data_IF_376776119207
#
_entry.id   IF_376776119207
#
_cell.length_a   1.000
_cell.length_b   1.000
_cell.length_c   1.000
_cell.angle_alpha   90.00
_cell.angle_beta   90.00
_cell.angle_gamma   90.00
#
_symmetry.space_group_name_H-M   'P 1'
#
loop_
_entity.id
_entity.type
_entity.pdbx_description
1 polymer ?
#
# COMPACT_ATOMS: atom_id res chain seq x y z
N UNK A 1 20.37 19.24 32.39
CA UNK A 1 20.12 17.78 32.05
C UNK A 1 19.50 17.63 30.70
N UNK A 2 19.91 17.39 29.98
CA UNK A 2 19.73 16.89 28.19
C UNK A 2 19.21 15.38 27.71
N UNK A 3 18.05 15.53 27.88
CA UNK A 3 17.42 14.15 27.22
C UNK A 3 17.67 14.24 25.77
N UNK A 4 18.49 13.25 25.59
CA UNK A 4 18.90 12.48 24.32
C UNK A 4 17.51 11.40 23.91
N UNK A 5 16.69 12.61 23.05
CA UNK A 5 15.84 11.88 22.42
C UNK A 5 16.42 10.51 21.85
N UNK A 6 16.55 9.30 21.92
CA UNK A 6 16.65 8.06 20.95
C UNK A 6 16.24 8.13 20.08
N UNK A 7 16.64 8.63 18.93
CA UNK A 7 16.23 8.80 17.55
C UNK A 7 16.40 7.39 16.75
N UNK A 8 16.03 6.34 17.17
CA UNK A 8 15.98 5.09 16.33
C UNK A 8 15.73 5.53 15.24
N UNK A 9 17.11 5.38 14.32
CA UNK A 9 16.74 5.41 12.74
C UNK A 9 16.09 3.92 12.39
N UNK A 10 14.74 3.78 12.06
CA UNK A 10 13.83 3.13 11.78
C UNK A 10 14.41 3.44 9.69
N UNK A 11 15.12 2.04 9.18
CA UNK A 11 15.73 2.05 8.57
C UNK A 11 14.81 1.43 7.96
N UNK A 12 13.38 2.47 7.21
CA UNK A 12 12.39 1.69 6.77
C UNK A 12 12.97 1.55 5.37
N UNK A 13 13.27 0.64 4.50
CA UNK A 13 13.73 0.78 3.19
C UNK A 13 12.29 -0.37 2.66
N UNK A 14 11.80 1.08 1.62
CA UNK A 14 10.81 0.62 0.63
C UNK A 14 10.99 0.47 -0.81
N UNK A 15 10.73 -1.14 -1.36
CA UNK A 15 10.75 -0.83 -2.53
C UNK A 15 9.63 -0.81 -3.19
N UNK A 16 9.25 0.14 -4.61
CA UNK A 16 7.92 0.06 -4.99
C UNK A 16 8.21 -0.21 -6.73
N UNK A 17 7.39 -0.87 -6.79
CA UNK A 17 7.11 -1.19 -8.43
C UNK A 17 5.81 -0.91 -8.82
N UNK A 18 5.94 -0.66 -9.91
CA UNK A 18 4.07 -0.07 -10.73
C UNK A 18 4.44 0.00 -12.12
N UNK A 19 3.66 -0.99 -12.91
CA UNK A 19 3.53 -0.90 -14.44
C UNK A 19 2.03 -0.69 -14.87
N UNK A 20 1.99 0.24 -16.06
CA UNK A 20 0.70 0.31 -16.53
C UNK A 20 0.59 0.17 -18.01
N UNK A 21 -0.52 -0.49 -18.30
CA UNK A 21 -0.70 -1.35 -19.59
C UNK A 21 -1.71 -0.76 -19.98
N UNK A 22 -1.74 -0.38 -22.04
CA UNK A 22 -2.86 -0.48 -22.32
C UNK A 22 -3.31 -1.92 -22.93
N UNK A 23 -3.89 -2.57 -22.50
CA UNK A 23 -4.30 -3.73 -22.62
C UNK A 23 -5.50 -4.08 -24.34
N UNK A 24 -5.75 -3.00 -24.42
CA UNK A 24 -6.54 -2.54 -25.32
C UNK A 24 -6.80 -0.74 -25.59
N UNK A 25 -6.88 -0.70 -26.64
CA UNK A 25 -7.16 0.61 -27.65
C UNK A 25 -8.24 1.32 -25.86
N UNK A 26 -8.96 1.04 -25.64
CA UNK A 26 -10.42 1.31 -24.51
C UNK A 26 -10.00 0.35 -23.20
N UNK A 27 -9.22 -0.02 -22.80
CA UNK A 27 -8.85 -0.55 -21.59
C UNK A 27 -7.45 -0.28 -21.03
N UNK A 28 -7.39 0.37 -20.20
CA UNK A 28 -6.03 0.80 -19.83
C UNK A 28 -5.66 -0.11 -18.04
N UNK A 29 -4.49 -0.97 -17.74
CA UNK A 29 -4.50 -1.34 -16.49
C UNK A 29 -3.56 -0.92 -15.56
N UNK A 30 -3.31 -0.94 -14.69
CA UNK A 30 -2.25 -0.05 -13.63
C UNK A 30 -2.18 -1.10 -12.55
N UNK A 31 -1.04 -2.14 -12.32
CA UNK A 31 -0.83 -2.74 -11.03
C UNK A 31 0.57 -2.36 -10.50
N UNK A 32 0.48 -2.17 -9.52
CA UNK A 32 1.76 -1.61 -8.44
C UNK A 32 1.61 -3.07 -7.36
N UNK A 33 3.31 -2.61 -6.79
CA UNK A 33 3.20 -3.45 -5.39
C UNK A 33 4.46 -2.26 -4.72
N UNK A 34 3.91 -2.27 -3.47
CA UNK A 34 5.26 -1.83 -2.38
C UNK A 34 5.05 -2.64 -1.71
N UNK A 35 6.73 -3.00 -1.23
CA UNK A 35 7.10 -3.92 -0.65
C UNK A 35 7.60 -2.94 0.64
N UNK A 36 7.62 -2.48 1.82
CA UNK A 36 8.32 -2.29 3.20
C UNK A 36 9.19 -2.81 4.08
N UNK A 37 10.53 -3.52 3.90
CA UNK A 37 11.04 -3.69 4.80
C UNK A 37 11.30 -3.01 6.14
N UNK A 38 10.43 -3.16 7.27
CA UNK A 38 10.60 -2.55 8.31
C UNK A 38 11.16 -3.58 9.07
N UNK A 39 12.48 -3.28 9.73
CA UNK A 39 13.31 -3.71 10.58
C UNK A 39 12.83 -4.33 12.01
N UNK A 40 11.51 -4.07 12.19
CA UNK A 40 10.97 -4.12 13.82
C UNK A 40 9.71 -4.87 13.58
N UNK A 41 9.10 -5.02 12.63
CA UNK A 41 7.28 -5.31 12.74
C UNK A 41 7.33 -5.98 11.33
N UNK A 42 6.29 -6.94 10.69
CA UNK A 42 6.41 -7.74 9.87
C UNK A 42 6.39 -7.37 8.80
N UNK A 43 6.73 -8.13 7.64
CA UNK A 43 6.95 -7.43 6.22
C UNK A 43 6.21 -6.79 5.68
N UNK A 44 5.77 -5.51 5.02
CA UNK A 44 4.43 -4.92 4.65
C UNK A 44 4.56 -5.56 3.37
N UNK A 45 3.59 -5.94 2.91
CA UNK A 45 3.04 -5.90 1.19
C UNK A 45 1.88 -5.63 0.87
N UNK A 46 1.84 -4.50 0.17
CA UNK A 46 1.07 -3.90 -0.25
C UNK A 46 0.29 -3.31 -1.85
N UNK A 47 -0.24 -4.28 -2.05
CA UNK A 47 -0.74 -4.36 -4.03
C UNK A 47 -1.70 -3.30 -3.92
N UNK A 48 -1.31 -3.03 -4.78
CA UNK A 48 -2.47 -1.97 -5.64
C UNK A 48 -2.90 -2.40 -7.21
N UNK A 49 -4.18 -2.57 -7.59
CA UNK A 49 -4.41 -2.68 -9.15
C UNK A 49 -5.67 -1.42 -9.05
N UNK A 50 -5.59 -0.62 -10.19
CA UNK A 50 -6.27 -0.40 -10.90
C UNK A 50 -6.85 -0.74 -12.83
N UNK A 51 -7.92 -0.07 -12.89
CA UNK A 51 -8.25 -0.74 -14.35
C UNK A 51 -9.27 0.93 -14.52
N UNK A 52 -8.70 0.88 -15.93
CA UNK A 52 -9.69 1.84 -16.33
C UNK A 52 -10.01 1.33 -18.19
N UNK A 53 -11.60 1.36 -17.94
CA UNK A 53 -12.21 1.15 -19.33
C UNK A 53 -12.94 2.20 -19.73
N UNK A 54 -12.46 2.41 -21.46
CA UNK A 54 -13.36 3.36 -22.28
C UNK A 54 -14.29 2.72 -22.38
N UNK A 55 -15.84 2.98 -22.39
CA UNK A 55 -17.13 2.58 -22.99
C UNK A 55 -17.31 3.42 -24.04
N UNK A 56 -16.95 4.24 -24.61
CA UNK A 56 -16.99 5.66 -25.50
C UNK A 56 -16.08 6.38 -25.47
N UNK A 57 -16.00 7.19 -26.19
CA UNK A 57 -15.16 8.41 -26.33
C UNK A 57 -15.69 9.94 -25.06
N UNK A 58 -16.26 9.53 -24.48
CA UNK A 58 -17.27 10.05 -23.59
C UNK A 58 -17.52 9.87 -22.46
N UNK A 59 -17.11 8.27 -22.04
CA UNK A 59 -17.49 7.71 -20.79
C UNK A 59 -16.57 6.91 -20.54
N UNK A 60 -16.14 6.70 -19.65
CA UNK A 60 -14.86 5.89 -18.91
C UNK A 60 -15.30 5.27 -17.12
N UNK A 61 -15.12 4.18 -17.08
CA UNK A 61 -15.25 3.88 -15.89
C UNK A 61 -13.99 2.97 -15.34
N UNK A 62 -13.60 3.99 -14.19
CA UNK A 62 -12.40 3.45 -13.35
C UNK A 62 -13.27 2.57 -12.10
N UNK A 63 -12.34 1.42 -12.14
CA UNK A 63 -12.04 0.43 -11.00
C UNK A 63 -11.21 0.48 -10.00
N UNK A 64 -10.84 0.76 -8.97
CA UNK A 64 -9.49 0.43 -8.24
C UNK A 64 -9.58 -0.13 -6.79
N UNK A 65 -8.58 -1.30 -6.44
CA UNK A 65 -8.27 -1.63 -5.36
C UNK A 65 -7.03 -2.06 -4.68
N UNK A 66 -6.64 -1.68 -3.65
CA UNK A 66 -5.58 -1.75 -3.07
C UNK A 66 -5.86 -2.21 -1.63
N UNK A 67 -4.74 -3.29 -1.21
CA UNK A 67 -4.42 -4.18 0.14
C UNK A 67 -3.57 -3.11 0.98
N UNK A 68 -3.77 -2.42 1.90
CA UNK A 68 -3.30 -1.48 2.74
C UNK A 68 -3.05 -2.71 4.31
N UNK A 69 -2.00 -3.34 3.64
CA UNK A 69 -1.76 -3.99 5.45
C UNK A 69 -2.23 -3.33 6.81
N UNK A 70 -2.79 -3.37 7.16
CA UNK A 70 -3.01 -2.75 8.53
C UNK A 70 -2.41 -3.19 9.86
N UNK A 71 -1.50 -3.74 10.40
CA UNK A 71 -1.24 -4.23 11.54
C UNK A 71 -2.26 -4.15 12.67
N UNK A 72 -2.53 -5.43 13.29
CA UNK A 72 -3.83 -5.60 14.38
C UNK A 72 -3.35 -4.35 15.40
N UNK A 73 -3.82 -3.52 15.81
CA UNK A 73 -3.70 -2.71 16.81
C UNK A 73 -4.04 -3.66 18.42
N UNK A 74 -2.36 -4.42 18.65
CA UNK A 74 -2.21 -5.29 19.67
C UNK A 74 -4.11 -4.49 20.73
N UNK A 75 -5.33 -5.70 20.78
CA UNK A 75 -6.11 -6.10 21.69
C UNK A 75 -5.57 -6.14 22.67
N UNK A 76 -5.24 -4.86 23.43
CA UNK A 76 -5.40 -5.09 24.54
C UNK A 76 -6.02 -5.24 25.49
N UNK A 77 -6.27 -6.46 25.73
CA UNK A 77 -6.56 -7.20 26.53
C UNK A 77 -6.79 -6.62 27.89
N UNK A 78 -7.57 -5.78 28.49
CA UNK A 78 -7.94 -4.72 30.02
C UNK A 78 -8.46 -5.77 30.42
N UNK A 79 -8.31 -6.70 32.17
CA UNK A 79 -9.44 -7.29 32.60
C UNK A 79 -10.63 -6.31 33.28
N UNK A 80 -11.69 -7.28 33.49
CA UNK A 80 -13.18 -7.62 34.20
C UNK A 80 -12.42 -7.57 35.52
N UNK A 81 -13.13 -6.08 36.09
CA UNK A 81 -13.04 -5.88 37.93
C UNK A 81 -14.09 -5.00 38.08
#
# INVERSE_FOLDING_TARGET
MEHLQYRTAENRLGLYAQGDWLVLPSLEVSAGLRYDLDTLINPTLSPRGALVYHLNSNHALGLSGSVAYRPPTTIEVGPTS
#
